data_IF_826876938113
#
_entry.id   IF_826876938113
#
_cell.length_a   1.000
_cell.length_b   1.000
_cell.length_c   1.000
_cell.angle_alpha   90.00
_cell.angle_beta   90.00
_cell.angle_gamma   90.00
#
_symmetry.space_group_name_H-M   'P 1'
#
loop_
_entity.id
_entity.type
_entity.pdbx_description
1 polymer ?
#
# COMPACT_ATOMS: atom_id res chain seq x y z
N UNK A 1 25.25 17.29 22.64
CA UNK A 1 24.55 18.01 20.99
C UNK A 1 23.58 18.94 21.75
N UNK A 2 23.98 19.78 20.77
CA UNK A 2 23.55 21.15 21.64
C UNK A 2 21.86 21.08 20.68
N UNK A 3 20.77 21.65 21.48
CA UNK A 3 19.50 21.90 21.42
C UNK A 3 18.89 22.16 19.70
N UNK A 4 19.61 22.74 19.34
CA UNK A 4 19.82 23.32 17.87
C UNK A 4 20.51 22.45 16.97
N UNK A 5 21.25 21.54 17.22
CA UNK A 5 21.24 20.56 16.43
C UNK A 5 20.48 19.28 16.03
N UNK A 6 19.36 19.17 17.53
CA UNK A 6 18.63 18.20 17.41
C UNK A 6 16.94 18.66 16.97
N UNK A 7 17.31 19.71 17.06
CA UNK A 7 15.77 20.73 16.33
C UNK A 7 15.78 20.53 14.80
N UNK A 8 17.60 20.93 14.21
CA UNK A 8 17.35 21.13 12.60
C UNK A 8 17.09 19.44 12.18
N UNK A 9 17.59 18.45 13.09
CA UNK A 9 17.39 16.97 12.35
C UNK A 9 16.25 16.65 13.11
N UNK A 10 15.29 17.25 13.64
CA UNK A 10 14.24 17.20 13.65
C UNK A 10 12.98 17.63 12.48
N UNK A 11 13.08 18.58 11.65
CA UNK A 11 13.05 19.33 10.98
C UNK A 11 12.97 18.90 9.63
N UNK A 12 14.13 18.47 9.70
CA UNK A 12 14.91 17.61 8.24
C UNK A 12 14.04 16.48 8.28
N UNK A 13 13.99 15.25 9.39
CA UNK A 13 13.63 14.64 8.78
C UNK A 13 11.56 14.72 8.60
N UNK A 14 11.23 15.65 9.35
CA UNK A 14 9.89 15.78 9.04
C UNK A 14 9.53 16.12 6.98
N UNK A 15 10.42 17.30 6.98
CA UNK A 15 10.64 17.47 5.43
C UNK A 15 10.87 16.00 4.68
N UNK A 16 11.47 15.34 4.80
CA UNK A 16 11.70 14.13 4.30
C UNK A 16 10.50 13.10 4.17
N UNK A 17 10.09 12.92 5.31
CA UNK A 17 8.44 12.48 5.44
C UNK A 17 7.54 13.06 4.62
N UNK A 18 7.28 14.41 4.53
CA UNK A 18 6.44 15.00 3.86
C UNK A 18 6.34 14.73 2.42
N UNK A 19 7.99 14.94 2.10
CA UNK A 19 7.90 14.48 0.68
C UNK A 19 8.01 12.94 -0.32
N UNK A 20 8.08 11.95 1.12
CA UNK A 20 7.82 10.37 0.42
C UNK A 20 6.19 10.61 0.50
N UNK A 21 5.97 11.06 1.63
CA UNK A 21 4.02 10.93 1.75
C UNK A 21 3.20 11.68 0.20
N UNK A 22 3.76 12.97 0.39
CA UNK A 22 3.36 13.22 -1.82
C UNK A 22 3.80 12.59 -2.46
N UNK A 23 5.29 12.28 -2.54
CA UNK A 23 5.37 10.94 -3.72
C UNK A 23 4.46 9.78 -3.63
N UNK A 24 3.94 9.30 -3.04
CA UNK A 24 3.13 8.23 -2.71
C UNK A 24 1.95 8.48 -3.00
N UNK A 25 1.56 10.21 -2.61
CA UNK A 25 0.04 10.38 -3.26
C UNK A 25 0.25 10.79 -4.64
N UNK A 26 0.84 11.41 -5.42
CA UNK A 26 1.13 11.65 -6.45
C UNK A 26 1.64 10.84 -7.95
N UNK A 27 2.48 10.05 -7.03
CA UNK A 27 2.52 8.52 -8.40
C UNK A 27 1.24 8.00 -8.14
N UNK A 28 0.47 7.75 -6.88
CA UNK A 28 -0.67 6.96 -7.23
C UNK A 28 -1.30 7.70 -8.17
N UNK A 29 -1.66 9.08 -7.84
CA UNK A 29 -2.67 9.48 -9.01
C UNK A 29 -2.52 9.92 -10.08
N UNK A 30 -1.27 9.96 -10.67
CA UNK A 30 -0.91 9.84 -12.38
C UNK A 30 0.10 8.98 -12.73
N UNK A 31 0.33 8.22 -11.95
CA UNK A 31 1.52 6.95 -12.19
C UNK A 31 3.32 7.91 -11.91
N UNK A 32 4.22 6.71 -12.22
CA UNK A 32 5.21 7.47 -12.33
C UNK A 32 5.94 8.05 -13.17
N UNK A 33 5.08 7.52 -14.44
CA UNK A 33 5.82 7.89 -15.73
C UNK A 33 5.86 9.39 -15.80
N UNK A 34 4.88 9.95 -15.46
CA UNK A 34 4.01 11.27 -16.14
C UNK A 34 4.41 12.26 -14.63
N UNK A 35 4.70 11.70 -13.35
CA UNK A 35 4.55 12.10 -11.92
C UNK A 35 6.37 13.37 -12.32
N UNK A 36 6.34 14.41 -11.69
CA UNK A 36 7.65 15.38 -12.10
C UNK A 36 8.01 15.12 -10.42
N UNK A 37 9.11 16.08 -10.33
CA UNK A 37 10.21 16.16 -9.06
C UNK A 37 9.31 17.21 -8.39
N UNK A 38 8.66 18.22 -9.48
CA UNK A 38 8.00 19.91 -9.37
C UNK A 38 6.54 19.22 -8.81
N UNK A 39 6.04 18.15 -9.18
CA UNK A 39 5.01 17.87 -8.92
C UNK A 39 4.54 17.82 -7.43
N UNK A 40 5.66 16.78 -6.94
CA UNK A 40 6.20 16.38 -5.72
C UNK A 40 6.38 16.99 -4.42
N UNK A 41 7.11 18.60 -5.02
CA UNK A 41 7.79 19.46 -4.24
C UNK A 41 6.37 19.99 -4.25
N UNK A 42 5.63 20.57 -5.15
CA UNK A 42 4.48 21.24 -4.61
C UNK A 42 3.43 20.61 -4.16
N UNK A 43 3.35 19.21 -4.00
CA UNK A 43 2.46 18.77 -2.83
C UNK A 43 2.88 18.25 -1.58
N UNK A 44 4.30 18.47 -1.59
CA UNK A 44 4.53 18.86 0.07
C UNK A 44 5.20 20.05 0.25
N UNK A 45 4.41 20.86 0.03
CA UNK A 45 4.96 22.33 -0.12
C UNK A 45 5.91 22.39 0.94
N UNK A 46 7.09 22.07 -0.35
CA UNK A 46 8.67 21.74 -0.28
C UNK A 46 9.30 22.81 -1.34
N UNK A 47 9.98 23.61 -1.70
CA UNK A 47 11.12 24.54 -2.70
C UNK A 47 11.73 23.38 -3.43
N UNK A 48 11.32 23.41 -4.67
CA UNK A 48 11.90 22.11 -5.72
C UNK A 48 13.30 22.46 -5.27
N UNK A 49 14.23 23.19 -5.31
CA UNK A 49 15.66 23.09 -4.86
C UNK A 49 15.69 22.67 -3.71
N UNK A 50 15.19 22.49 -2.62
CA UNK A 50 15.01 21.73 -1.82
C UNK A 50 14.58 20.28 -1.45
N UNK A 51 14.15 19.80 -2.72
CA UNK A 51 13.99 18.47 -3.10
C UNK A 51 14.89 17.65 -3.20
N UNK A 52 16.29 18.11 -4.04
CA UNK A 52 17.49 17.67 -4.00
C UNK A 52 18.48 17.50 -3.40
N UNK A 53 18.01 18.28 -2.26
CA UNK A 53 18.90 18.05 -0.90
C UNK A 53 18.59 16.42 -0.41
N UNK A 54 17.33 15.91 -0.58
CA UNK A 54 16.86 14.60 0.11
C UNK A 54 15.91 13.69 -1.10
N UNK A 55 16.79 13.89 -2.42
CA UNK A 55 16.09 12.73 -3.73
C UNK A 55 17.23 13.58 -4.86
N UNK A 56 18.12 12.94 -5.49
CA UNK A 56 18.60 13.46 -6.55
C UNK A 56 17.97 13.08 -7.91
N UNK A 57 17.86 11.62 -7.72
CA UNK A 57 16.47 11.39 -8.70
C UNK A 57 14.89 11.34 -8.43
N UNK A 58 14.53 10.83 -9.86
CA UNK A 58 12.59 10.97 -9.86
C UNK A 58 12.75 8.98 -9.74
N UNK A 59 13.84 8.18 -9.53
CA UNK A 59 13.59 6.71 -9.13
C UNK A 59 14.11 6.83 -7.62
N UNK A 60 14.52 7.78 -6.97
CA UNK A 60 14.84 7.73 -5.38
C UNK A 60 13.42 8.51 -5.07
N UNK A 61 12.45 9.32 -5.47
CA UNK A 61 11.48 9.62 -5.06
C UNK A 61 10.41 8.78 -5.33
N UNK A 62 10.34 7.77 -6.18
CA UNK A 62 9.70 6.56 -7.01
C UNK A 62 9.76 5.33 -5.41
N UNK A 63 10.83 5.43 -5.34
CA UNK A 63 11.46 4.78 -4.12
C UNK A 63 11.01 5.03 -3.03
N UNK A 64 11.30 5.99 -3.10
CA UNK A 64 10.50 6.65 -1.69
C UNK A 64 8.75 6.71 -1.38
N UNK A 65 8.05 6.57 -2.45
CA UNK A 65 6.91 6.49 -2.39
C UNK A 65 6.53 5.13 -2.27
N UNK A 66 7.27 4.09 -2.64
CA UNK A 66 7.10 2.50 -2.13
C UNK A 66 7.81 2.21 -0.90
N UNK A 67 8.48 3.16 -0.11
CA UNK A 67 9.05 3.06 1.28
C UNK A 67 7.83 3.54 2.22
N UNK A 68 6.91 4.44 1.64
CA UNK A 68 5.88 5.17 2.36
C UNK A 68 4.99 3.94 2.01
N UNK A 69 4.35 3.61 1.24
CA UNK A 69 3.15 2.52 1.09
C UNK A 69 3.42 1.39 1.81
N UNK A 70 4.70 0.78 2.21
CA UNK A 70 5.56 -0.35 3.35
C UNK A 70 4.97 0.28 4.35
N UNK A 71 5.52 1.27 4.79
CA UNK A 71 5.73 2.58 6.19
C UNK A 71 3.48 2.10 6.51
N UNK A 72 2.75 2.38 5.51
CA UNK A 72 1.53 2.78 5.65
C UNK A 72 0.46 1.20 6.04
N UNK A 73 1.46 0.41 5.32
CA UNK A 73 0.85 -0.81 5.61
C UNK A 73 1.54 -0.90 6.80
N UNK A 74 2.83 -1.49 7.38
CA UNK A 74 2.65 -1.60 8.72
C UNK A 74 2.17 -0.97 9.66
N UNK A 75 1.97 0.55 9.60
CA UNK A 75 0.94 0.89 10.57
C UNK A 75 -0.41 0.75 10.67
N UNK A 76 -1.39 0.02 9.58
CA UNK A 76 -2.46 -0.87 9.59
C UNK A 76 -2.28 -1.64 10.10
N UNK A 77 -1.37 -2.85 9.66
CA UNK A 77 -1.60 -3.74 10.26
C UNK A 77 -1.23 -4.34 12.02
N UNK A 78 0.02 -3.32 12.07
CA UNK A 78 -0.10 -3.17 13.78
C UNK A 78 -1.08 -2.80 14.19
N UNK A 79 -1.80 -1.74 13.74
CA UNK A 79 -3.45 -1.34 14.21
C UNK A 79 -4.17 -2.62 14.48
N UNK A 80 -4.32 -3.57 13.59
CA UNK A 80 -5.41 -4.76 13.40
C UNK A 80 -4.82 -5.90 14.27
N UNK A 81 -3.16 -5.93 14.12
CA UNK A 81 -2.77 -7.24 15.42
C UNK A 81 -3.24 -6.29 16.72
N UNK A 82 -4.13 -5.49 17.17
CA UNK A 82 -4.85 -4.78 18.07
C UNK A 82 -6.07 -5.50 18.69
N UNK A 83 -6.42 -6.47 17.42
CA UNK A 83 -7.46 -7.14 18.17
C UNK A 83 -7.32 -8.47 18.15
N UNK A 84 -7.49 -9.47 19.08
CA UNK A 84 -7.53 -10.55 19.71
C UNK A 84 -7.93 -11.99 18.23
N UNK A 85 -8.98 -11.84 17.71
CA UNK A 85 -9.27 -12.60 16.81
C UNK A 85 -8.73 -12.15 15.40
N UNK A 86 -7.92 -13.03 14.99
CA UNK A 86 -7.37 -13.15 13.25
C UNK A 86 -8.42 -13.08 12.73
N UNK A 87 -9.53 -13.89 12.77
CA UNK A 87 -10.56 -13.51 11.79
C UNK A 87 -11.23 -12.09 11.79
N UNK A 88 -10.83 -11.66 12.73
CA UNK A 88 -11.66 -10.24 12.51
C UNK A 88 -10.56 -9.40 12.19
N UNK A 89 -9.38 -9.25 12.47
CA UNK A 89 -8.44 -8.96 11.96
C UNK A 89 -8.36 -8.80 10.44
N UNK A 90 -8.78 -9.79 9.99
CA UNK A 90 -8.82 -10.18 8.26
C UNK A 90 -9.88 -9.55 7.73
N UNK A 91 -11.23 -9.61 8.63
CA UNK A 91 -12.32 -9.07 7.70
C UNK A 91 -12.11 -7.12 8.48
N UNK A 92 -11.54 -6.99 9.02
CA UNK A 92 -11.23 -5.42 9.34
C UNK A 92 -10.47 -4.69 7.91
N UNK A 93 -9.85 -5.35 7.78
CA UNK A 93 -8.71 -5.57 6.74
C UNK A 93 -9.98 -4.79 5.46
N UNK A 94 -10.39 -6.30 4.97
CA UNK A 94 -11.22 -6.13 4.16
C UNK A 94 -12.75 -4.85 4.08
N UNK A 95 -13.18 -4.60 5.19
CA UNK A 95 -13.29 -3.15 5.40
C UNK A 95 -13.33 -2.11 5.50
N UNK A 96 -12.00 -2.30 5.36
CA UNK A 96 -10.50 -1.05 5.34
C UNK A 96 -10.20 -1.06 3.57
N UNK A 97 -10.57 -2.00 3.19
CA UNK A 97 -10.83 -1.51 1.45
C UNK A 97 -11.93 -1.00 0.38
N UNK A 98 -13.29 -1.40 1.45
CA UNK A 98 -14.54 -0.45 1.16
C UNK A 98 -14.53 1.10 1.37
N UNK A 99 -13.97 1.55 2.61
CA UNK A 99 -13.41 2.84 2.96
C UNK A 99 -12.66 3.40 1.83
N UNK A 100 -11.93 2.86 0.65
CA UNK A 100 -11.07 3.52 -0.08
C UNK A 100 -11.65 2.95 -1.25
N UNK A 101 -13.24 2.63 -1.58
CA UNK A 101 -13.39 2.21 -2.79
C UNK A 101 -13.50 3.69 -3.94
N UNK A 102 -13.75 4.60 -3.94
CA UNK A 102 -13.97 5.64 -4.79
C UNK A 102 -12.68 6.08 -5.43
N UNK A 103 -11.31 5.71 -4.38
CA UNK A 103 -10.08 6.46 -4.79
C UNK A 103 -9.65 4.92 -5.34
N UNK A 104 -10.03 3.87 -5.39
CA UNK A 104 -9.93 2.44 -5.77
C UNK A 104 -10.38 2.79 -7.65
N UNK A 105 -11.47 2.93 -7.55
CA UNK A 105 -12.32 3.24 -8.53
C UNK A 105 -11.76 4.51 -9.43
N UNK A 106 -11.05 5.21 -9.10
CA UNK A 106 -10.50 6.56 -9.44
C UNK A 106 -8.92 6.06 -10.10
N UNK A 107 -8.14 5.44 -9.22
CA UNK A 107 -6.51 5.28 -9.57
C UNK A 107 -5.84 4.48 -9.39
N UNK A 108 -6.63 3.26 -9.24
CA UNK A 108 -6.27 1.43 -8.42
C UNK A 108 -6.03 1.74 -7.55
N UNK A 109 -5.02 0.15 -7.50
CA UNK A 109 -4.30 -0.18 -6.15
C UNK A 109 -3.31 0.50 -6.38
N UNK A 110 -2.76 1.62 -5.10
CA UNK A 110 -1.48 2.28 -5.00
C UNK A 110 -0.15 0.83 -5.48
N UNK A 111 -0.24 0.39 -4.74
CA UNK A 111 0.70 -0.79 -4.86
C UNK A 111 0.79 -1.39 -6.19
N UNK A 112 -0.59 -1.69 -6.45
CA UNK A 112 -0.49 -2.86 -7.91
C UNK A 112 -0.12 -2.33 -8.94
N UNK A 113 -1.12 -0.87 -9.26
CA UNK A 113 -0.95 0.12 -9.94
C UNK A 113 0.53 0.60 -10.70
N UNK A 114 1.61 1.07 -9.58
CA UNK A 114 2.34 0.78 -9.49
C UNK A 114 3.83 0.12 -10.31
N UNK A 115 3.01 -1.36 -9.70
CA UNK A 115 3.91 -2.71 -9.80
C UNK A 115 3.82 -2.93 -11.22
N UNK A 116 2.78 -2.51 -11.89
CA UNK A 116 2.29 -3.04 -13.03
C UNK A 116 3.38 -1.75 -14.07
N UNK A 117 2.96 -0.94 -13.26
CA UNK A 117 3.78 0.34 -15.07
C UNK A 117 5.55 0.25 -14.72
N UNK A 118 5.62 -0.25 -12.97
CA UNK A 118 7.27 -0.50 -13.27
C UNK A 118 7.68 -1.70 -13.85
N UNK A 119 7.23 -2.61 -13.62
CA UNK A 119 7.59 -3.78 -15.00
C UNK A 119 7.43 -4.02 -16.14
N UNK A 120 7.12 -2.52 -16.86
CA UNK A 120 7.32 -2.18 -18.07
C UNK A 120 8.56 -1.28 -18.34
N UNK A 121 9.29 -1.21 -16.59
CA UNK A 121 10.83 -0.23 -17.28
C UNK A 121 12.11 -1.78 -16.99
N UNK A 122 12.63 -1.21 -18.07
CA UNK A 122 13.79 -2.41 -18.46
C UNK A 122 15.00 -2.16 -17.54
N UNK A 123 14.75 -1.47 -16.76
CA UNK A 123 16.43 -1.15 -15.89
C UNK A 123 15.82 -0.64 -14.20
N UNK A 124 16.08 -1.40 -12.80
CA UNK A 124 16.39 -0.14 -11.54
C UNK A 124 16.04 -0.98 -10.39
N UNK A 125 15.47 -2.24 -10.77
CA UNK A 125 14.97 -3.32 -9.82
C UNK A 125 13.81 -2.26 -8.81
N UNK A 126 12.88 -1.40 -9.30
CA UNK A 126 11.79 -1.02 -8.82
C UNK A 126 10.65 -1.68 -8.46
N UNK A 127 10.30 -2.52 -9.67
CA UNK A 127 9.44 -3.65 -10.06
C UNK A 127 9.66 -4.53 -8.78
N UNK A 128 10.69 -4.78 -8.89
CA UNK A 128 10.76 -5.99 -7.44
C UNK A 128 10.99 -5.62 -6.18
N UNK A 129 11.18 -3.94 -6.03
CA UNK A 129 10.60 -3.33 -4.65
C UNK A 129 9.15 -3.35 -4.15
N UNK A 130 8.36 -2.52 -5.60
CA UNK A 130 6.91 -3.13 -5.63
C UNK A 130 6.23 -4.62 -5.23
N UNK A 131 6.94 -5.24 -5.95
CA UNK A 131 6.44 -6.51 -5.46
C UNK A 131 6.55 -7.13 -3.96
N UNK A 132 7.71 -6.29 -3.07
CA UNK A 132 7.65 -6.63 -2.05
C UNK A 132 7.00 -5.90 -0.93
N UNK A 133 6.54 -4.68 -1.55
CA UNK A 133 5.53 -4.23 -0.71
C UNK A 133 3.92 -5.33 -1.02
N UNK A 134 3.97 -5.57 -1.91
CA UNK A 134 2.98 -6.76 -1.96
C UNK A 134 3.00 -7.92 -1.60
N UNK A 135 4.53 -8.34 -1.49
CA UNK A 135 4.42 -9.23 -0.68
C UNK A 135 4.17 -9.93 1.35
N UNK A 136 4.49 -8.34 1.97
CA UNK A 136 4.56 -7.81 2.98
C UNK A 136 2.78 -8.01 3.88
N UNK A 137 2.04 -7.22 2.63
CA UNK A 137 0.44 -7.41 2.61
C UNK A 137 -0.05 -9.48 2.51
N UNK A 138 0.29 -10.08 2.21
CA UNK A 138 0.68 -12.00 1.52
C UNK A 138 0.71 -12.27 2.81
N UNK A 139 2.46 -12.21 2.94
CA UNK A 139 2.98 -12.15 4.47
C UNK A 139 2.43 -11.92 5.64
N UNK A 140 1.54 -11.04 5.98
CA UNK A 140 0.58 -10.80 6.76
C UNK A 140 -0.68 -11.63 7.19
N UNK A 141 -1.25 -11.76 5.84
CA UNK A 141 -2.44 -12.71 6.20
C UNK A 141 -2.37 -13.88 6.00
N UNK A 142 -1.30 -14.35 5.98
CA UNK A 142 -0.19 -15.98 5.94
C UNK A 142 -0.87 -15.85 7.12
N UNK A 143 -0.39 -15.31 8.07
CA UNK A 143 -0.23 -15.68 9.54
C UNK A 143 -1.11 -15.39 9.93
N UNK A 144 -2.49 -14.65 9.83
CA UNK A 144 -3.61 -14.69 9.93
C UNK A 144 -4.58 -15.65 9.66
N UNK A 145 -4.61 -16.26 8.92
CA UNK A 145 -4.70 -18.05 8.32
C UNK A 145 -4.06 -19.17 9.01
N UNK A 146 -2.77 -18.86 9.04
CA UNK A 146 -1.88 -19.56 10.09
C UNK A 146 -2.71 -19.53 11.53
N UNK A 147 -2.92 -18.45 12.20
CA UNK A 147 -3.14 -18.29 13.54
C UNK A 147 -4.70 -18.99 13.96
N UNK A 148 -5.54 -18.88 12.81
CA UNK A 148 -6.73 -19.55 12.70
C UNK A 148 -6.70 -21.56 12.55
N UNK A 149 -5.40 -21.85 12.43
CA UNK A 149 -5.59 -23.26 12.35
C UNK A 149 -6.18 -23.77 11.02
N UNK A 150 -5.99 -23.02 9.89
CA UNK A 150 -6.54 -23.22 8.62
C UNK A 150 -5.64 -24.34 7.85
N UNK A 151 -6.20 -24.99 6.89
CA UNK A 151 -5.27 -25.49 6.05
C UNK A 151 -4.54 -24.85 4.92
N UNK A 152 -3.81 -24.74 4.36
CA UNK A 152 -3.13 -23.69 3.22
C UNK A 152 -3.23 -22.66 3.30
N UNK A 153 -2.38 -21.85 4.47
CA UNK A 153 -2.61 -20.80 5.04
C UNK A 153 -1.93 -19.61 3.44
N UNK A 154 -1.03 -20.07 3.26
CA UNK A 154 -0.03 -19.47 1.66
C UNK A 154 -1.68 -19.23 0.67
N UNK A 155 -1.82 -20.40 0.29
CA UNK A 155 -2.81 -20.39 -1.02
C UNK A 155 -4.26 -19.17 -0.21
N UNK A 156 -4.68 -19.51 0.67
CA UNK A 156 -5.48 -18.29 1.44
C UNK A 156 -5.33 -16.87 1.50
N UNK A 157 -4.44 -16.32 1.80
CA UNK A 157 -3.84 -15.29 2.02
C UNK A 157 -3.29 -14.77 0.48
N UNK A 158 -2.65 -15.54 -0.54
CA UNK A 158 -2.75 -15.29 -2.41
C UNK A 158 -3.86 -15.21 -2.64
N UNK A 159 -5.52 -15.90 -1.94
CA UNK A 159 -6.13 -15.56 -3.00
C UNK A 159 -7.46 -14.54 -2.19
N UNK A 160 -7.27 -13.84 -0.86
CA UNK A 160 -7.51 -12.84 -0.29
C UNK A 160 -6.76 -11.47 -0.70
N UNK A 161 -5.41 -11.52 -1.20
CA UNK A 161 -4.70 -10.38 -1.30
C UNK A 161 -5.00 -10.37 -3.07
N UNK A 162 -5.08 -11.82 -3.87
CA UNK A 162 -5.40 -11.66 -5.22
C UNK A 162 -6.70 -11.39 -5.53
N UNK A 163 -7.91 -11.55 -4.76
CA UNK A 163 -9.12 -10.93 -4.96
C UNK A 163 -9.47 -9.41 -4.98
N UNK A 164 -8.30 -8.23 -4.29
CA UNK A 164 -8.39 -7.22 -3.32
C UNK A 164 -7.77 -6.84 -4.42
N UNK A 165 -6.56 -7.30 -5.58
CA UNK A 165 -5.95 -6.91 -6.72
C UNK A 165 -7.19 -6.71 -7.71
N UNK A 166 -7.69 -7.59 -7.82
CA UNK A 166 -8.60 -7.91 -8.99
C UNK A 166 -9.75 -7.19 -8.85
N UNK A 167 -10.82 -7.39 -7.83
CA UNK A 167 -11.68 -6.12 -8.14
C UNK A 167 -11.20 -4.55 -7.84
N UNK A 168 -10.00 -3.97 -7.52
CA UNK A 168 -9.28 -2.86 -7.29
C UNK A 168 -8.99 -2.27 -8.75
N UNK A 169 -8.86 -3.05 -9.73
CA UNK A 169 -8.31 -2.78 -11.39
C UNK A 169 -9.55 -3.44 -11.88
N UNK A 170 -10.82 -3.99 -11.44
CA UNK A 170 -12.30 -3.71 -12.19
C UNK A 170 -12.71 -2.56 -11.91
N UNK A 171 -12.88 -2.30 -10.82
CA UNK A 171 -13.47 -0.96 -10.18
C UNK A 171 -13.04 0.17 -10.79
N UNK A 172 -11.56 0.61 -11.00
CA UNK A 172 -10.66 1.69 -11.80
C UNK A 172 -10.98 1.69 -13.15
N UNK A 173 -11.08 0.33 -13.46
CA UNK A 173 -11.15 -0.06 -15.13
C UNK A 173 -12.57 0.41 -15.57
N UNK A 174 -13.68 0.10 -15.04
CA UNK A 174 -14.81 -0.04 -15.34
C UNK A 174 -15.28 1.22 -14.27
N UNK A 175 -14.89 2.22 -13.66
CA UNK A 175 -15.37 3.34 -12.76
C UNK A 175 -16.28 3.51 -11.84
N UNK A 176 -16.68 1.83 -11.61
CA UNK A 176 -17.12 1.51 -10.81
C UNK A 176 -17.09 1.23 -9.22
N UNK A 177 -16.88 2.35 -8.23
CA UNK A 177 -16.66 2.11 -7.40
C UNK A 177 -17.55 0.44 -5.91
N UNK A 178 -18.33 0.70 -6.48
CA UNK A 178 -19.78 -0.48 -6.34
C UNK A 178 -18.95 -1.85 -6.34
N UNK A 179 -18.53 -2.23 -7.43
CA UNK A 179 -17.47 -3.16 -7.60
C UNK A 179 -16.56 -3.82 -6.03
N UNK A 180 -15.84 -2.84 -5.36
CA UNK A 180 -15.45 -3.12 -4.28
C UNK A 180 -16.36 -3.23 -3.30
N UNK A 181 -17.60 -2.80 -2.80
CA UNK A 181 -18.39 -3.03 -2.26
C UNK A 181 -19.08 -4.59 -2.15
N UNK A 182 -19.20 -4.48 -3.38
CA UNK A 182 -20.18 -6.22 -3.46
C UNK A 182 -19.08 -7.13 -3.76
N UNK A 183 -17.60 -6.90 -3.94
CA UNK A 183 -16.31 -8.22 -3.49
C UNK A 183 -16.32 -8.09 -2.23
N UNK A 184 -15.85 -7.29 -1.69
CA UNK A 184 -15.82 -7.03 -0.11
C UNK A 184 -16.82 -8.33 0.85
N UNK A 185 -18.05 -7.93 -0.12
CA UNK A 185 -19.42 -8.34 1.03
C UNK A 185 -19.23 -9.65 0.89
N UNK A 186 -18.37 -10.24 -0.26
CA UNK A 186 -18.16 -11.88 -0.41
C UNK A 186 -16.99 -12.30 0.08
N UNK A 187 -16.34 -11.67 0.05
CA UNK A 187 -14.82 -11.71 1.18
C UNK A 187 -15.00 -11.99 2.54
N UNK A 188 -15.82 -10.95 2.94
CA UNK A 188 -16.21 -10.99 4.41
C UNK A 188 -17.29 -12.49 4.64
N UNK A 189 -18.41 -12.75 4.06
CA UNK A 189 -18.90 -14.63 3.69
C UNK A 189 -18.44 -15.04 3.76
N UNK A 190 -17.02 -14.72 2.57
CA UNK A 190 -15.89 -16.04 2.46
C UNK A 190 -15.22 -16.24 3.72
N UNK A 191 -14.65 -15.49 4.06
CA UNK A 191 -13.41 -15.51 5.42
C UNK A 191 -14.47 -15.94 7.00
N UNK A 192 -15.85 -15.65 6.80
CA UNK A 192 -17.00 -15.96 8.22
C UNK A 192 -16.97 -17.74 7.47
N UNK A 193 -17.33 -18.39 6.64
CA UNK A 193 -17.45 -19.78 5.73
C UNK A 193 -16.45 -20.83 6.64
N UNK A 194 -14.60 -20.01 6.57
CA UNK A 194 -13.95 -20.83 6.89
C UNK A 194 -13.70 -21.69 7.97
N UNK A 195 -13.68 -23.02 8.08
CA UNK A 195 -13.88 -23.77 9.41
C UNK A 195 -12.72 -24.43 9.32
N UNK A 196 -11.76 -24.25 10.45
CA UNK A 196 -10.76 -25.18 10.42
C UNK A 196 -11.54 -26.57 10.44
N UNK A 197 -10.66 -27.60 9.97
CA UNK A 197 -11.23 -28.78 9.57
C UNK A 197 -10.45 -29.15 11.72
N UNK A 198 -11.50 -29.83 12.64
CA UNK A 198 -10.95 -30.11 13.95
C UNK A 198 -10.40 -31.77 13.74
N UNK A 199 -9.00 -31.92 13.10
CA UNK A 199 -8.97 -32.86 13.25
C UNK A 199 -8.54 -34.14 14.75
#
# INVERSE_FOLDING_TARGET
MTDSTRSRVKTAAAKRQRLMAAAAQVVHRQGAERTTIADIARAADVPVGNVYYYFKTKDELVAAALAEHARQLEILTDRLERLDDPRERLKSLVEGWVSQRDLAARYGCPTGTLAAELDKRDEGGLDVEAGRVIRLLIDWAERQFRELGLPDPEGLALTLVGAYQGMSLLANALRDPEIMTRQCARLLDWLDSLSGETV
#
